data_IF_517684918936
#
_entry.id   IF_517684918936
#
_cell.length_a   1.000
_cell.length_b   1.000
_cell.length_c   1.000
_cell.angle_alpha   90.00
_cell.angle_beta   90.00
_cell.angle_gamma   90.00
#
_symmetry.space_group_name_H-M   'P 1'
#
loop_
_entity.id
_entity.type
_entity.pdbx_description
1 polymer ?
#
# COMPACT_ATOMS: atom_id res chain seq x y z
N UNK A 1 -3.23 39.46 -22.25
CA UNK A 1 -2.33 38.09 -21.54
C UNK A 1 -2.66 37.20 -21.33
N UNK A 2 -3.42 36.04 -21.78
CA UNK A 2 -4.23 35.33 -21.32
C UNK A 2 -3.25 34.17 -20.53
N UNK A 3 -3.47 33.84 -19.04
CA UNK A 3 -2.65 32.85 -18.54
C UNK A 3 -3.63 31.60 -18.81
N UNK A 4 -2.70 30.34 -19.58
CA UNK A 4 -3.71 29.53 -19.78
C UNK A 4 -3.05 28.50 -18.76
N UNK A 5 -3.74 28.10 -17.83
CA UNK A 5 -4.20 27.06 -16.47
C UNK A 5 -4.16 25.35 -17.82
N UNK A 6 -2.65 25.07 -17.98
CA UNK A 6 -3.07 23.81 -18.77
C UNK A 6 -4.04 22.87 -18.14
N UNK A 7 -4.96 22.00 -18.27
CA UNK A 7 -5.62 21.10 -17.35
C UNK A 7 -4.42 19.89 -16.96
N UNK A 8 -4.37 19.31 -15.95
CA UNK A 8 -3.76 18.65 -15.59
C UNK A 8 -3.53 17.30 -16.21
N UNK A 9 -2.31 16.76 -16.90
CA UNK A 9 -2.24 16.05 -17.89
C UNK A 9 -3.08 14.50 -17.02
N UNK A 10 -4.00 13.71 -17.96
CA UNK A 10 -4.44 12.88 -17.58
C UNK A 10 -3.41 11.34 -16.59
N UNK A 11 -2.32 11.50 -17.12
CA UNK A 11 -1.21 10.72 -16.36
C UNK A 11 -0.69 11.10 -14.88
N UNK A 12 -0.93 12.26 -14.93
CA UNK A 12 -0.11 13.33 -13.58
C UNK A 12 -1.34 13.26 -12.62
N UNK A 13 -2.76 13.14 -13.34
CA UNK A 13 -3.86 13.45 -12.07
C UNK A 13 -4.48 12.04 -11.23
N UNK A 14 -4.16 10.95 -12.32
CA UNK A 14 -3.86 9.67 -12.06
C UNK A 14 -3.08 8.98 -10.84
N UNK A 15 -1.81 9.31 -11.30
CA UNK A 15 -0.79 9.15 -10.20
C UNK A 15 -0.94 9.93 -8.91
N UNK A 16 -1.12 10.62 -8.76
CA UNK A 16 -1.65 11.77 -7.79
C UNK A 16 -2.55 10.71 -6.75
N UNK A 17 -3.82 10.08 -7.82
CA UNK A 17 -5.07 9.21 -6.59
C UNK A 17 -4.08 8.22 -6.16
N UNK A 18 -3.35 7.43 -6.88
CA UNK A 18 -2.12 6.40 -6.43
C UNK A 18 -1.59 6.54 -4.81
N UNK A 19 -0.74 7.78 -5.08
CA UNK A 19 -0.52 7.99 -4.25
C UNK A 19 -0.78 8.80 -2.68
N UNK A 20 -2.23 9.49 -3.01
CA UNK A 20 -3.08 9.59 -1.78
C UNK A 20 -3.37 8.60 -1.43
N UNK A 21 -3.92 7.28 -2.06
CA UNK A 21 -4.41 6.07 -1.50
C UNK A 21 -3.60 5.43 -0.42
N UNK A 22 -2.32 5.36 -1.26
CA UNK A 22 -1.14 5.29 -0.39
C UNK A 22 -0.65 5.70 0.52
N UNK A 23 -0.84 7.32 0.84
CA UNK A 23 -1.27 8.00 1.92
C UNK A 23 -1.59 7.30 3.68
N UNK A 24 -3.33 7.49 2.75
CA UNK A 24 -4.52 6.98 3.38
C UNK A 24 -4.26 5.70 4.25
N UNK A 25 -3.53 4.64 2.97
CA UNK A 25 -3.32 3.30 3.58
C UNK A 25 -1.83 3.16 4.71
N UNK A 26 -0.83 4.07 4.67
CA UNK A 26 0.38 4.42 5.43
C UNK A 26 -0.68 4.35 6.80
N UNK A 27 -1.15 5.73 6.81
CA UNK A 27 -1.67 6.49 7.82
C UNK A 27 -2.90 5.40 8.57
N UNK A 28 -3.58 4.56 8.06
CA UNK A 28 -4.35 3.73 9.00
C UNK A 28 -3.77 2.79 9.43
N UNK A 29 -3.07 1.95 8.79
CA UNK A 29 -2.13 0.64 9.28
C UNK A 29 -1.33 1.18 10.48
N UNK A 30 -0.95 2.18 10.03
CA UNK A 30 0.24 2.30 11.30
C UNK A 30 -0.44 3.06 12.76
N UNK A 31 -1.74 3.69 12.17
CA UNK A 31 -2.81 4.36 13.62
C UNK A 31 -3.22 2.71 14.15
N UNK A 32 -3.96 1.95 13.15
CA UNK A 32 -4.10 0.60 13.53
C UNK A 32 -3.44 -0.27 14.37
N UNK A 33 -1.83 -0.10 14.37
CA UNK A 33 -0.86 -1.19 14.72
C UNK A 33 -0.65 -0.18 16.01
N UNK A 34 -0.65 1.19 16.38
CA UNK A 34 -0.72 1.54 17.69
C UNK A 34 -1.33 1.42 18.52
N UNK A 35 -2.66 1.40 17.72
CA UNK A 35 -3.87 1.26 18.87
C UNK A 35 -3.94 -0.84 19.22
N UNK A 36 -3.39 -1.50 18.25
CA UNK A 36 -3.34 -2.47 18.78
C UNK A 36 -2.44 -3.31 19.40
N UNK A 37 -1.57 -2.20 19.56
CA UNK A 37 -0.06 -2.29 20.73
C UNK A 37 -0.64 -2.26 21.74
N UNK A 38 -1.40 -1.03 21.66
CA UNK A 38 -1.64 -0.15 22.89
C UNK A 38 -2.77 -1.30 24.02
N UNK A 39 -3.86 -1.40 22.97
CA UNK A 39 -4.52 -3.00 24.18
C UNK A 39 -3.93 -3.97 24.29
N UNK A 40 -3.15 -4.31 23.39
CA UNK A 40 -2.63 -5.63 24.22
C UNK A 40 -1.27 -5.14 25.21
N UNK A 41 -0.91 -4.22 25.31
CA UNK A 41 -0.82 -3.91 26.65
C UNK A 41 -2.01 -3.65 27.52
N UNK A 42 -2.78 -3.19 27.44
CA UNK A 42 -4.00 -2.81 28.51
C UNK A 42 -4.82 -4.30 29.10
N UNK A 43 -4.58 -5.21 27.80
CA UNK A 43 -5.45 -6.09 28.32
C UNK A 43 -4.90 -7.60 28.57
N UNK A 44 -3.79 -8.00 27.41
CA UNK A 44 -2.84 -9.02 28.17
C UNK A 44 -1.64 -8.38 28.54
N UNK A 45 -1.35 -7.70 29.14
CA UNK A 45 -0.29 -6.75 29.85
C UNK A 45 1.12 -7.35 29.15
N UNK A 46 0.56 -6.97 28.02
CA UNK A 46 2.14 -7.06 26.86
C UNK A 46 2.55 -5.95 26.56
N UNK A 47 3.62 -5.61 28.05
CA UNK A 47 4.28 -3.92 28.18
C UNK A 47 5.46 -3.75 26.95
N UNK A 48 6.03 -4.72 26.48
CA UNK A 48 7.54 -4.47 25.70
C UNK A 48 7.35 -5.19 24.14
N UNK A 49 7.97 -4.25 23.53
CA UNK A 49 7.81 -4.78 22.30
C UNK A 49 9.32 -4.48 21.42
N UNK A 50 10.09 -5.21 21.04
CA UNK A 50 11.36 -4.84 20.71
C UNK A 50 11.30 -3.83 18.97
N UNK A 51 11.89 -3.15 18.92
CA UNK A 51 12.20 -2.44 17.59
C UNK A 51 12.27 -3.28 16.41
N UNK A 52 12.28 -4.34 16.21
CA UNK A 52 12.21 -4.97 15.25
C UNK A 52 11.14 -6.10 14.94
N UNK A 53 10.35 -6.30 16.94
CA UNK A 53 8.94 -7.04 16.04
C UNK A 53 7.85 -5.82 15.50
N UNK A 54 8.24 -4.56 15.59
CA UNK A 54 7.12 -3.33 15.64
C UNK A 54 7.56 -3.52 13.93
N UNK A 55 8.88 -3.40 13.60
CA UNK A 55 8.95 -3.63 11.83
C UNK A 55 8.48 -4.10 11.22
N UNK A 56 8.82 -6.27 11.87
CA UNK A 56 8.06 -6.98 11.18
C UNK A 56 6.28 -6.99 10.97
N UNK A 57 5.79 -6.31 12.22
CA UNK A 57 4.29 -6.41 12.43
C UNK A 57 3.64 -5.27 11.52
N UNK A 58 4.41 -4.00 11.31
CA UNK A 58 4.02 -3.43 10.44
C UNK A 58 4.15 -3.69 8.87
N UNK A 59 5.48 -4.48 9.03
CA UNK A 59 5.55 -4.97 6.96
C UNK A 59 5.06 -5.98 6.93
N UNK A 60 4.30 -6.84 8.03
CA UNK A 60 3.69 -7.69 7.70
C UNK A 60 1.95 -7.01 7.37
N UNK A 61 1.46 -5.70 8.01
CA UNK A 61 0.07 -5.35 7.69
C UNK A 61 0.50 -4.58 6.39
N UNK A 62 1.50 -4.05 6.05
CA UNK A 62 1.36 -3.57 4.48
C UNK A 62 1.44 -4.14 3.67
N UNK A 63 2.46 -5.48 3.62
CA UNK A 63 2.35 -6.76 2.45
C UNK A 63 1.23 -7.49 2.84
N UNK A 64 0.37 -7.43 3.87
CA UNK A 64 -0.88 -7.94 3.63
C UNK A 64 -2.41 -6.92 2.73
N UNK A 65 -2.03 -5.70 3.22
CA UNK A 65 -2.98 -4.91 2.38
C UNK A 65 -2.69 -4.87 1.13
N UNK A 66 -1.20 -4.98 0.42
CA UNK A 66 -0.61 -4.84 -0.99
C UNK A 66 -1.40 -6.57 -1.80
N UNK A 67 -0.99 -7.28 -0.94
CA UNK A 67 -2.05 -8.09 -1.71
C UNK A 67 -2.95 -8.54 -1.71
N UNK A 68 -3.83 -8.02 -0.77
CA UNK A 68 -5.40 -7.89 -0.45
C UNK A 68 -5.83 -6.84 -1.85
N UNK A 69 -5.38 -6.24 -2.03
CA UNK A 69 -5.56 -4.92 -3.44
C UNK A 69 -4.98 -6.13 -4.88
N UNK A 70 -4.12 -6.70 -4.72
CA UNK A 70 -3.92 -7.58 -5.81
C UNK A 70 -4.65 -8.34 -6.21
N UNK A 71 -5.25 -8.94 -4.82
CA UNK A 71 -6.29 -10.16 -5.13
C UNK A 71 -7.92 -9.58 -5.50
N UNK A 72 -8.16 -8.57 -4.93
CA UNK A 72 -9.36 -7.59 -5.25
C UNK A 72 -9.24 -6.85 -6.80
N UNK A 73 -7.80 -6.92 -7.20
CA UNK A 73 -7.98 -6.62 -8.84
C UNK A 73 -8.07 -7.30 -9.84
N UNK A 74 -8.32 -8.67 -9.14
CA UNK A 74 -8.40 -9.68 -10.27
C UNK A 74 -10.04 -9.50 -11.29
N UNK A 75 -10.06 -9.05 -12.70
CA UNK A 75 -11.48 -8.76 -12.74
C UNK A 75 -11.81 -10.28 -13.33
N UNK A 76 -11.22 -11.54 -13.17
CA UNK A 76 -11.95 -12.71 -13.80
C UNK A 76 -12.69 -13.50 -12.63
N UNK A 77 -12.67 -13.07 -11.52
CA UNK A 77 -12.94 -12.91 -10.05
C UNK A 77 -14.24 -12.07 -9.58
N UNK A 78 -13.53 -10.82 -9.35
CA UNK A 78 -14.38 -9.60 -9.35
C UNK A 78 -15.44 -8.78 -10.21
N UNK A 79 -15.12 -8.62 -11.08
CA UNK A 79 -15.79 -8.64 -12.77
C UNK A 79 -15.81 -6.76 -12.50
N UNK A 80 -16.95 -6.03 -12.78
CA UNK A 80 -17.32 -4.87 -12.30
C UNK A 80 -17.03 -3.88 -11.01
N UNK A 81 -16.64 -5.19 -9.80
CA UNK A 81 -16.22 -4.37 -8.58
C UNK A 81 -14.87 -4.81 -8.72
N UNK A 82 -13.94 -5.05 -8.85
CA UNK A 82 -12.45 -5.25 -8.62
C UNK A 82 -11.63 -4.22 -9.15
N UNK A 83 -10.94 -3.63 -7.85
CA UNK A 83 -9.98 -2.91 -8.15
C UNK A 83 -8.91 -2.94 -9.80
N UNK A 84 -9.34 -1.54 -10.24
CA UNK A 84 -8.67 -1.00 -11.43
C UNK A 84 -6.90 -1.78 -11.16
N UNK A 85 -6.58 -2.46 -11.81
CA UNK A 85 -4.98 -2.63 -11.84
C UNK A 85 -4.16 -1.35 -11.82
N UNK A 86 -4.60 -0.58 -12.73
CA UNK A 86 -3.52 0.95 -13.15
C UNK A 86 -3.51 1.03 -11.53
N UNK A 87 -4.68 1.42 -10.79
CA UNK A 87 -4.59 2.41 -9.32
C UNK A 87 -4.43 1.35 -8.22
N UNK A 88 -3.63 0.50 -8.23
CA UNK A 88 -3.12 -1.00 -7.40
C UNK A 88 -1.48 -0.39 -7.71
N UNK A 89 -1.14 -0.16 -9.10
CA UNK A 89 0.36 -0.23 -9.70
C UNK A 89 0.73 1.07 -9.07
N UNK A 90 -0.19 1.92 -9.36
CA UNK A 90 0.62 3.37 -8.71
C UNK A 90 0.13 3.50 -7.36
N UNK A 91 -0.78 2.79 -6.80
CA UNK A 91 -0.92 2.69 -5.26
C UNK A 91 0.77 2.60 -4.79
N UNK A 92 1.36 1.39 -5.11
CA UNK A 92 2.03 0.60 -4.46
C UNK A 92 3.49 1.07 -5.29
N UNK A 93 3.81 1.83 -6.34
CA UNK A 93 4.35 2.30 -7.07
C UNK A 93 5.61 2.86 -5.95
N UNK A 94 6.89 2.67 -5.96
CA UNK A 94 8.19 2.88 -5.06
C UNK A 94 8.28 2.76 -3.75
N UNK A 95 7.48 1.62 -3.22
CA UNK A 95 7.22 1.21 -2.05
C UNK A 95 7.60 -0.60 -2.52
N UNK A 96 8.07 -0.92 -3.21
CA UNK A 96 8.52 -2.27 -3.66
C UNK A 96 10.00 -2.18 -3.78
N UNK A 97 10.48 -3.81 -3.18
CA UNK A 97 11.81 -4.13 -3.04
C UNK A 97 11.98 -4.30 -4.50
N UNK A 98 13.32 -4.18 -5.28
CA UNK A 98 13.42 -4.28 -6.22
C UNK A 98 12.54 -4.34 -7.65
N UNK A 99 11.84 -2.98 -7.21
CA UNK A 99 10.74 -2.45 -8.13
C UNK A 99 11.30 -2.97 -9.62
N UNK A 100 12.60 -2.50 -10.06
CA UNK A 100 13.04 -2.46 -11.52
C UNK A 100 13.04 -3.86 -11.92
N UNK A 101 13.40 -4.64 -11.22
CA UNK A 101 13.06 -5.96 -11.61
C UNK A 101 12.02 -6.72 -11.99
N UNK A 102 10.87 -5.83 -11.41
CA UNK A 102 9.38 -6.63 -11.78
C UNK A 102 8.49 -6.53 -12.93
N UNK A 103 7.85 -7.31 -13.56
CA UNK A 103 7.10 -6.99 -14.94
C UNK A 103 5.86 -5.78 -14.28
N UNK A 104 5.71 -4.93 -15.54
CA UNK A 104 4.76 -3.96 -15.64
C UNK A 104 3.70 -4.09 -14.88
N UNK A 105 3.47 -5.63 -14.74
CA UNK A 105 1.68 -5.93 -14.39
C UNK A 105 2.31 -7.20 -13.02
N UNK A 106 3.47 -6.69 -12.20
CA UNK A 106 3.39 -7.51 -10.65
C UNK A 106 2.07 -8.00 -10.39
N UNK A 107 0.64 -7.42 -9.99
CA UNK A 107 -0.22 -7.75 -9.46
C UNK A 107 -0.66 -9.08 -8.92
N UNK A 108 0.09 -9.87 -10.08
CA UNK A 108 -0.15 -11.62 -9.86
C UNK A 108 1.42 -12.04 -9.50
N UNK A 109 2.20 -11.97 -9.35
CA UNK A 109 3.39 -12.31 -8.71
C UNK A 109 2.96 -12.26 -6.83
N UNK A 110 3.02 -13.72 -6.76
CA UNK A 110 2.61 -13.74 -5.46
C UNK A 110 3.81 -13.95 -4.49
N UNK A 111 4.90 -12.71 -4.66
CA UNK A 111 6.29 -12.50 -3.58
C UNK A 111 6.02 -12.14 -2.44
N UNK A 112 7.00 -11.62 -1.49
CA UNK A 112 6.97 -10.57 -0.56
C UNK A 112 7.45 -9.53 -1.18
N UNK A 113 6.66 -8.14 -1.43
CA UNK A 113 7.13 -7.32 -2.20
C UNK A 113 7.67 -5.93 -1.71
N UNK A 114 7.03 -5.94 -0.31
CA UNK A 114 7.89 -4.98 0.21
C UNK A 114 8.91 -4.80 1.72
N UNK A 115 10.33 -3.92 0.70
CA UNK A 115 10.94 -3.06 1.90
C UNK A 115 11.18 -2.21 2.03
N UNK A 116 11.56 -1.68 3.56
CA UNK A 116 12.00 0.08 3.46
C UNK A 116 13.10 0.48 2.68
N UNK A 117 12.51 1.27 1.79
CA UNK A 117 13.23 1.84 1.33
C UNK A 117 14.95 3.04 2.54
N UNK A 118 15.87 2.38 2.03
CA UNK A 118 16.93 3.37 3.72
C UNK A 118 17.55 4.71 2.78
#
# INVERSE_FOLDING_TARGET
MLCGIQPPSVRRSRSRKGIERFRRILISESAHLIWKMRNDHVINNREHYSMREIEQRWLHAMNRHMRLDCLLSDQKKFRKKAIRKFLVLTTWQGALVNESSLQEDWTKDSGVLVGMVK
#
